data_IF_441987497772
#
_entry.id   IF_441987497772
#
_cell.length_a   1.000
_cell.length_b   1.000
_cell.length_c   1.000
_cell.angle_alpha   90.00
_cell.angle_beta   90.00
_cell.angle_gamma   90.00
#
_symmetry.space_group_name_H-M   'P 1'
#
loop_
_entity.id
_entity.type
_entity.pdbx_description
1 polymer ?
#
# COMPACT_ATOMS: atom_id res chain seq x y z
N UNK A 1 -14.30 -15.70 -31.01
CA UNK A 1 -14.96 -15.81 -31.01
C UNK A 1 -15.82 -15.90 -32.61
N UNK A 2 -16.56 -16.58 -33.33
CA UNK A 2 -16.79 -17.13 -34.55
C UNK A 2 -17.72 -16.27 -35.21
N UNK A 3 -17.78 -16.23 -36.49
CA UNK A 3 -18.91 -15.38 -37.05
C UNK A 3 -19.82 -15.84 -36.86
N UNK A 4 -21.09 -15.13 -36.30
CA UNK A 4 -22.66 -15.70 -35.90
C UNK A 4 -23.12 -15.26 -37.12
N UNK A 5 -24.03 -16.47 -37.86
CA UNK A 5 -25.13 -16.42 -38.74
C UNK A 5 -26.43 -15.89 -38.39
N UNK A 6 -26.97 -15.07 -38.55
CA UNK A 6 -28.37 -14.68 -38.27
C UNK A 6 -29.39 -14.14 -39.56
N UNK A 7 -30.65 -15.11 -39.45
CA UNK A 7 -31.54 -15.34 -40.21
C UNK A 7 -32.26 -14.23 -40.46
N UNK A 8 -32.38 -13.57 -42.26
CA UNK A 8 -32.74 -11.89 -42.04
C UNK A 8 -34.73 -12.44 -41.71
N UNK A 9 -35.06 -10.78 -41.43
CA UNK A 9 -36.38 -10.97 -40.96
C UNK A 9 -37.31 -12.44 -39.93
N UNK A 10 -35.90 -12.17 -39.00
CA UNK A 10 -36.03 -13.13 -37.68
C UNK A 10 -35.66 -12.84 -36.37
N UNK A 11 -35.84 -12.79 -35.56
CA UNK A 11 -35.22 -11.99 -34.13
C UNK A 11 -34.80 -13.31 -33.48
N UNK A 12 -33.58 -12.62 -33.76
CA UNK A 12 -32.22 -13.71 -33.64
C UNK A 12 -31.33 -12.94 -31.72
N UNK A 13 -30.78 -13.90 -30.63
CA UNK A 13 -30.19 -13.35 -30.00
C UNK A 13 -28.33 -13.08 -30.73
N UNK A 14 -28.01 -12.00 -30.03
CA UNK A 14 -26.67 -12.06 -30.47
C UNK A 14 -25.91 -13.28 -29.32
N UNK A 15 -24.82 -14.05 -30.17
CA UNK A 15 -24.19 -14.80 -29.11
C UNK A 15 -23.36 -13.95 -27.76
N UNK A 16 -23.85 -14.65 -26.76
CA UNK A 16 -22.92 -14.02 -25.38
C UNK A 16 -21.29 -13.73 -25.84
N UNK A 17 -20.91 -12.77 -25.41
CA UNK A 17 -19.73 -12.18 -25.44
C UNK A 17 -18.29 -13.07 -24.21
N UNK A 18 -17.77 -13.77 -24.97
CA UNK A 18 -16.81 -14.61 -24.18
C UNK A 18 -15.35 -13.94 -24.50
N UNK A 19 -15.25 -12.56 -24.92
CA UNK A 19 -13.76 -11.76 -24.79
C UNK A 19 -13.59 -11.12 -23.17
N UNK A 20 -12.60 -11.60 -23.00
CA UNK A 20 -12.28 -10.27 -21.84
C UNK A 20 -11.05 -10.08 -22.17
N UNK A 21 -11.11 -8.82 -21.06
CA UNK A 21 -9.62 -7.64 -21.56
C UNK A 21 -9.46 -7.40 -19.95
N UNK A 22 -8.37 -7.64 -19.96
CA UNK A 22 -7.87 -7.37 -18.77
C UNK A 22 -7.73 -5.91 -18.52
N UNK A 23 -8.21 -5.56 -17.10
CA UNK A 23 -8.29 -4.19 -16.69
C UNK A 23 -9.70 -3.07 -17.40
N UNK A 24 -10.76 -3.56 -18.15
CA UNK A 24 -11.58 -3.20 -18.55
C UNK A 24 -12.87 -4.14 -18.32
N UNK A 25 -14.15 -3.31 -18.14
CA UNK A 25 -15.47 -3.84 -18.24
C UNK A 25 -16.09 -4.16 -19.53
N UNK A 26 -16.59 -4.73 -20.26
CA UNK A 26 -17.44 -5.13 -21.16
C UNK A 26 -18.49 -4.12 -21.22
N UNK A 27 -18.76 -3.05 -22.41
CA UNK A 27 -20.00 -2.54 -22.15
C UNK A 27 -20.89 -2.47 -23.23
N UNK A 28 -20.76 -3.13 -24.31
CA UNK A 28 -21.19 -3.51 -25.51
C UNK A 28 -20.65 -3.92 -26.91
N UNK A 29 -21.68 -4.14 -27.72
CA UNK A 29 -21.02 -4.18 -29.27
C UNK A 29 -21.52 -2.89 -30.00
N UNK A 30 -20.56 -2.37 -31.18
CA UNK A 30 -20.91 -1.24 -31.73
C UNK A 30 -20.58 -1.44 -33.17
N UNK A 31 -21.99 -0.67 -34.15
CA UNK A 31 -21.14 -1.04 -35.93
C UNK A 31 -19.74 -0.10 -35.76
N UNK A 32 -19.38 1.04 -35.56
CA UNK A 32 -17.91 1.25 -35.19
C UNK A 32 -17.29 0.82 -34.12
N UNK A 33 -15.91 1.02 -34.57
CA UNK A 33 -14.80 0.94 -33.39
C UNK A 33 -14.31 1.99 -32.39
N UNK A 34 -14.92 3.41 -33.02
CA UNK A 34 -14.85 4.27 -31.97
C UNK A 34 -16.19 4.86 -31.24
N UNK A 35 -16.93 3.59 -31.40
CA UNK A 35 -17.95 3.73 -30.49
C UNK A 35 -19.27 4.59 -31.27
N UNK A 36 -18.88 5.30 -32.00
CA UNK A 36 -20.21 6.37 -33.05
C UNK A 36 -21.36 5.74 -33.71
N UNK A 37 -20.96 4.28 -34.00
CA UNK A 37 -22.11 4.06 -34.29
C UNK A 37 -23.26 3.14 -33.68
N UNK A 38 -24.13 2.43 -34.23
CA UNK A 38 -25.29 1.78 -33.25
C UNK A 38 -24.83 0.83 -32.15
N UNK A 39 -25.09 1.26 -30.76
CA UNK A 39 -24.87 0.35 -29.66
C UNK A 39 -25.70 -1.07 -29.61
N UNK A 40 -25.04 -2.05 -29.45
CA UNK A 40 -26.09 -3.08 -29.20
C UNK A 40 -25.47 -3.82 -27.36
N UNK A 41 -26.46 -3.99 -26.71
CA UNK A 41 -25.74 -4.59 -25.16
C UNK A 41 -25.74 -6.49 -26.06
N UNK A 42 -24.85 -6.96 -25.13
CA UNK A 42 -24.40 -8.39 -24.96
C UNK A 42 -26.22 -9.04 -25.05
N UNK A 43 -25.84 -10.12 -25.79
CA UNK A 43 -27.02 -10.89 -25.93
C UNK A 43 -28.13 -10.52 -26.05
N UNK A 44 -28.30 -9.26 -26.83
CA UNK A 44 -29.81 -8.53 -26.89
C UNK A 44 -29.80 -9.41 -28.50
N UNK A 45 -31.40 -9.22 -28.57
CA UNK A 45 -32.30 -9.74 -29.64
C UNK A 45 -32.62 -8.72 -30.94
N UNK A 46 -32.09 -9.22 -32.04
CA UNK A 46 -32.16 -8.18 -33.17
C UNK A 46 -32.95 -8.64 -34.20
N UNK A 47 -33.13 -7.85 -34.88
CA UNK A 47 -34.32 -8.68 -36.08
C UNK A 47 -33.69 -8.73 -37.32
N UNK A 48 -33.05 -7.10 -37.71
CA UNK A 48 -31.71 -7.66 -38.71
C UNK A 48 -30.80 -6.66 -38.40
N UNK A 49 -29.71 -7.17 -38.74
CA UNK A 49 -27.95 -6.13 -38.26
C UNK A 49 -28.36 -5.14 -39.33
N UNK A 50 -28.51 -5.20 -40.54
CA UNK A 50 -28.37 -4.45 -41.94
C UNK A 50 -29.64 -4.74 -42.89
N UNK A 51 -29.83 -3.43 -43.52
CA UNK A 51 -30.72 -3.89 -44.21
C UNK A 51 -30.52 -4.96 -45.81
N UNK A 52 -29.65 -4.91 -46.26
CA UNK A 52 -29.49 -6.13 -47.37
C UNK A 52 -29.59 -7.49 -46.42
N UNK A 53 -30.30 -8.57 -47.20
CA UNK A 53 -30.24 -9.82 -46.92
C UNK A 53 -29.37 -10.68 -47.85
N UNK A 54 -28.15 -11.11 -46.35
CA UNK A 54 -27.19 -12.01 -47.21
C UNK A 54 -25.39 -10.98 -46.51
N UNK A 55 -25.69 -9.32 -46.27
CA UNK A 55 -25.28 -8.19 -45.65
C UNK A 55 -24.30 -9.04 -45.01
N UNK A 56 -23.37 -8.31 -44.59
CA UNK A 56 -21.88 -8.80 -43.22
C UNK A 56 -22.01 -7.27 -42.57
N UNK A 57 -22.12 -7.66 -41.10
CA UNK A 57 -21.86 -6.26 -40.22
C UNK A 57 -20.50 -6.51 -39.43
N UNK A 58 -19.39 -5.84 -39.19
CA UNK A 58 -18.48 -6.06 -37.98
C UNK A 58 -18.87 -5.02 -36.65
N UNK A 59 -19.09 -6.30 -35.64
CA UNK A 59 -19.62 -5.75 -33.92
C UNK A 59 -17.87 -5.34 -33.52
N UNK A 60 -17.73 -4.27 -33.02
CA UNK A 60 -16.58 -4.03 -32.24
C UNK A 60 -17.09 -3.90 -31.03
N UNK A 61 -16.33 -4.83 -30.27
CA UNK A 61 -16.44 -4.72 -28.59
C UNK A 61 -16.11 -3.67 -27.89
N UNK A 62 -17.17 -2.68 -26.98
CA UNK A 62 -16.60 -1.20 -26.49
C UNK A 62 -16.14 -1.65 -24.79
N UNK A 63 -15.20 -1.01 -24.62
CA UNK A 63 -14.92 -1.38 -23.22
C UNK A 63 -14.39 0.04 -22.59
N UNK A 64 -14.91 -0.35 -20.95
CA UNK A 64 -14.71 0.99 -19.67
C UNK A 64 -13.73 0.41 -19.05
N UNK A 65 -12.76 1.39 -18.76
CA UNK A 65 -11.48 1.05 -18.02
C UNK A 65 -12.65 0.49 -16.76
N UNK A 66 -11.86 -0.27 -15.72
CA UNK A 66 -11.53 -0.49 -14.51
C UNK A 66 -11.48 0.30 -13.68
N UNK A 67 -12.04 1.13 -12.67
CA UNK A 67 -11.64 2.21 -11.86
C UNK A 67 -10.46 1.72 -11.33
N UNK A 68 -9.71 2.91 -10.98
CA UNK A 68 -8.36 2.80 -10.03
C UNK A 68 -8.66 2.32 -8.40
N UNK A 69 -7.70 1.17 -8.25
CA UNK A 69 -7.84 1.21 -6.86
C UNK A 69 -6.79 1.99 -5.61
N UNK A 70 -6.55 2.24 -4.68
CA UNK A 70 -5.86 2.84 -3.92
C UNK A 70 -5.23 2.37 -3.10
N UNK A 71 -3.39 2.21 -3.28
CA UNK A 71 -2.26 0.96 -2.68
C UNK A 71 -1.91 2.25 -1.29
N UNK A 72 -1.82 1.89 -0.31
CA UNK A 72 -1.62 3.11 0.37
C UNK A 72 -0.16 3.07 1.47
N UNK A 73 0.23 3.67 1.81
CA UNK A 73 1.63 3.85 2.84
C UNK A 73 1.76 4.99 3.66
N UNK A 74 1.44 4.51 4.83
CA UNK A 74 1.61 4.86 5.76
C UNK A 74 2.88 4.96 6.68
N UNK A 75 3.26 6.21 7.74
CA UNK A 75 4.10 5.97 9.19
C UNK A 75 3.12 5.56 10.30
N UNK A 76 3.83 4.10 10.88
CA UNK A 76 2.84 3.98 12.07
C UNK A 76 3.16 5.55 13.42
N UNK A 77 4.37 5.72 12.77
CA UNK A 77 4.22 7.25 13.93
C UNK A 77 5.05 8.34 12.86
N UNK A 78 4.06 9.60 12.99
CA UNK A 78 4.82 10.67 12.00
C UNK A 78 5.56 11.52 12.67
N UNK A 79 5.64 11.46 13.90
CA UNK A 79 6.91 11.61 14.69
C UNK A 79 8.11 11.15 14.64
N UNK A 80 8.18 10.01 14.04
CA UNK A 80 9.82 8.98 14.03
C UNK A 80 9.89 8.66 12.93
N UNK A 81 9.14 9.16 11.74
CA UNK A 81 9.24 9.41 10.44
C UNK A 81 8.22 9.31 9.19
N UNK A 82 8.19 9.27 8.05
CA UNK A 82 7.47 9.44 7.08
C UNK A 82 7.66 8.81 5.93
N UNK A 83 6.59 8.77 5.02
CA UNK A 83 6.61 8.02 3.77
C UNK A 83 6.65 8.89 2.60
N UNK A 84 7.36 8.68 1.73
CA UNK A 84 8.06 9.59 0.18
C UNK A 84 7.06 9.30 -0.52
N UNK A 85 6.31 8.39 -0.55
CA UNK A 85 5.03 8.69 -1.53
C UNK A 85 4.00 8.13 -0.66
N UNK A 86 2.77 8.60 -0.21
CA UNK A 86 1.44 8.31 0.56
C UNK A 86 0.47 7.23 -0.16
N UNK A 87 0.11 7.09 -1.51
CA UNK A 87 -0.12 5.87 -2.17
C UNK A 87 -0.04 6.04 -3.75
N UNK A 88 -0.21 5.06 -4.00
CA UNK A 88 -0.80 4.60 -5.65
C UNK A 88 -2.03 3.97 -6.07
N UNK A 89 -2.30 4.94 -7.15
CA UNK A 89 -3.89 4.76 -7.54
C UNK A 89 -3.64 4.08 -9.04
N UNK A 90 -3.81 2.77 -8.95
CA UNK A 90 -3.59 1.98 -10.32
C UNK A 90 -5.21 1.15 -10.76
N UNK A 91 -4.91 1.19 -11.77
CA UNK A 91 -5.67 -0.57 -12.40
C UNK A 91 -6.18 -1.98 -11.68
N UNK A 92 -6.76 -1.80 -10.93
CA UNK A 92 -6.41 -3.14 -10.59
C UNK A 92 -6.02 -4.08 -11.35
N UNK A 93 -5.91 -4.61 -12.27
CA UNK A 93 -5.48 -5.58 -13.18
C UNK A 93 -4.39 -5.50 -13.56
N UNK A 94 -4.37 -4.16 -14.62
CA UNK A 94 -3.02 -3.75 -15.21
C UNK A 94 -2.00 -2.86 -14.93
N UNK A 95 -1.91 -2.09 -13.57
CA UNK A 95 -1.55 -1.35 -12.66
C UNK A 95 -0.49 -2.11 -12.49
N UNK A 96 0.63 -0.45 -12.11
CA UNK A 96 1.87 -1.61 -11.43
C UNK A 96 2.13 -0.07 -10.24
N UNK A 97 2.03 -0.65 -9.47
CA UNK A 97 2.62 0.25 -7.73
C UNK A 97 3.79 0.47 -8.12
N UNK A 98 4.46 1.58 -7.94
CA UNK A 98 5.97 1.80 -7.53
C UNK A 98 6.23 1.57 -6.27
N UNK A 99 5.38 1.54 -5.31
CA UNK A 99 5.98 1.63 -4.38
C UNK A 99 6.21 2.92 -3.02
N UNK A 100 7.02 3.05 -2.30
CA UNK A 100 6.76 3.83 -1.25
C UNK A 100 8.79 3.64 -1.02
N UNK A 101 9.28 4.48 -0.71
CA UNK A 101 10.05 4.90 0.75
C UNK A 101 10.17 5.50 2.02
N UNK A 102 10.95 5.13 2.95
CA UNK A 102 10.82 5.72 4.53
C UNK A 102 11.84 6.56 4.94
N UNK A 103 11.85 7.59 5.34
CA UNK A 103 12.62 8.44 5.67
C UNK A 103 12.26 8.85 7.57
N UNK A 104 13.21 8.12 8.19
CA UNK A 104 13.40 8.49 9.63
C UNK A 104 13.50 10.03 10.16
N UNK A 105 12.70 10.28 10.96
CA UNK A 105 13.54 11.56 11.68
C UNK A 105 14.47 11.36 12.43
N UNK A 106 15.32 12.84 13.14
CA UNK A 106 16.79 12.61 13.97
C UNK A 106 16.37 11.71 14.97
N UNK A 107 17.52 10.95 14.98
CA UNK A 107 16.90 10.04 17.02
C UNK A 107 16.08 8.96 16.65
N UNK A 108 15.26 8.29 15.47
CA UNK A 108 14.75 7.36 14.78
C UNK A 108 15.53 6.45 14.00
N UNK A 109 15.07 5.41 13.73
CA UNK A 109 15.81 4.69 12.64
C UNK A 109 14.43 3.86 12.20
N UNK A 110 14.61 3.68 10.88
CA UNK A 110 13.15 3.04 10.37
C UNK A 110 13.61 1.45 10.57
N UNK A 111 12.55 0.29 10.69
CA UNK A 111 12.50 -1.03 11.21
C UNK A 111 12.12 -2.13 10.15
N UNK A 112 11.20 -1.53 9.87
CA UNK A 112 10.23 -3.07 8.53
C UNK A 112 8.95 -1.95 8.33
N UNK A 113 8.62 -1.87 6.57
CA UNK A 113 7.25 -2.24 6.51
C UNK A 113 6.57 -3.08 6.59
N UNK A 114 5.05 -3.24 7.03
CA UNK A 114 4.04 -4.23 7.24
C UNK A 114 3.40 -3.83 6.11
N UNK A 115 2.30 -5.27 6.17
CA UNK A 115 1.11 -5.48 5.37
C UNK A 115 0.15 -6.70 6.20
N UNK A 116 -0.80 -6.42 6.33
CA UNK A 116 -1.57 -7.50 7.50
C UNK A 116 -0.94 -7.52 8.85
N UNK A 117 -0.29 -6.74 9.32
CA UNK A 117 0.65 -6.77 10.41
C UNK A 117 1.61 -7.71 10.34
N UNK A 118 2.16 -8.21 9.13
CA UNK A 118 3.23 -9.30 8.60
C UNK A 118 4.14 -8.11 8.15
N UNK A 119 5.54 -8.57 8.10
CA UNK A 119 7.02 -7.61 8.31
C UNK A 119 6.89 -8.17 6.37
N UNK A 120 6.83 -7.11 5.74
CA UNK A 120 7.27 -7.46 4.28
C UNK A 120 8.78 -6.95 4.01
N UNK A 121 9.40 -6.11 4.79
CA UNK A 121 10.73 -5.88 4.74
C UNK A 121 11.49 -5.18 5.47
N UNK A 122 12.20 -4.98 5.39
CA UNK A 122 13.71 -4.42 6.91
C UNK A 122 14.27 -3.31 5.95
N UNK A 123 14.20 -3.33 4.49
CA UNK A 123 14.63 -2.07 3.62
C UNK A 123 13.72 -1.40 3.67
N UNK A 124 14.38 0.17 3.80
CA UNK A 124 13.22 1.16 3.91
C UNK A 124 12.91 1.47 2.86
N UNK A 125 12.81 1.19 1.46
CA UNK A 125 12.53 1.21 0.23
C UNK A 125 11.84 -0.41 -0.27
N UNK A 126 10.49 0.41 -0.15
CA UNK A 126 9.72 -0.68 -0.28
C UNK A 126 9.48 -0.75 -2.17
N UNK A 127 9.70 -2.03 -2.34
CA UNK A 127 9.95 -1.80 -4.10
C UNK A 127 8.44 -2.63 -4.62
N UNK A 128 8.16 -2.33 -6.32
CA UNK A 128 7.05 -2.83 -6.23
C UNK A 128 6.42 -4.20 -6.71
N UNK A 129 8.09 -4.99 -6.73
CA UNK A 129 7.64 -6.11 -6.31
C UNK A 129 7.28 -7.07 -4.99
N UNK A 130 7.82 -6.35 -3.55
CA UNK A 130 7.17 -6.39 -2.17
C UNK A 130 5.79 -6.01 -2.56
N UNK A 131 5.73 -4.70 -2.86
CA UNK A 131 4.09 -4.32 -3.17
C UNK A 131 2.79 -5.63 -4.15
N UNK A 132 3.76 -6.08 -4.87
CA UNK A 132 2.38 -7.34 -5.87
C UNK A 132 2.64 -8.39 -4.71
N UNK A 133 3.61 -8.90 -4.29
CA UNK A 133 3.96 -10.11 -3.64
C UNK A 133 2.84 -10.36 -2.12
N UNK A 134 2.24 -8.91 -1.50
CA UNK A 134 1.40 -9.31 -0.75
C UNK A 134 -0.15 -8.61 -1.13
N UNK A 135 -0.06 -7.58 -1.68
CA UNK A 135 -1.52 -6.57 -2.35
C UNK A 135 -2.06 -7.36 -3.39
N UNK A 136 -1.50 -8.27 -4.34
CA UNK A 136 -2.00 -8.75 -5.69
C UNK A 136 -2.16 -9.94 -5.57
N UNK A 137 -3.57 -10.83 -5.71
CA UNK A 137 -4.46 -11.58 -5.54
C UNK A 137 -4.69 -12.01 -6.98
N UNK A 138 -5.06 -13.13 -7.10
CA UNK A 138 -5.80 -14.07 -8.65
C UNK A 138 -6.39 -13.32 -9.79
N UNK A 139 -7.10 -12.22 -8.95
CA UNK A 139 -8.02 -11.26 -9.53
C UNK A 139 -8.01 -10.17 -10.37
N UNK A 140 -6.25 -9.93 -9.62
CA UNK A 140 -5.90 -8.66 -9.73
C UNK A 140 -5.64 -8.08 -8.33
N UNK A 141 -4.84 -6.76 -8.19
CA UNK A 141 -4.56 -6.07 -6.67
C UNK A 141 -5.92 -5.73 -6.29
N UNK A 142 -5.71 -5.27 -4.97
CA UNK A 142 -6.78 -5.49 -3.44
C UNK A 142 -6.10 -3.71 -2.93
N UNK A 143 -6.98 -3.16 -2.38
CA UNK A 143 -6.74 -2.05 -1.40
C UNK A 143 -6.21 -2.80 -0.38
N UNK A 144 -5.20 -1.69 -0.22
CA UNK A 144 -4.80 -2.13 1.23
C UNK A 144 -3.48 -0.83 1.82
N UNK A 145 -2.81 -1.41 2.65
CA UNK A 145 -1.80 -0.28 3.24
C UNK A 145 -0.80 -1.31 3.94
N UNK A 146 0.52 -0.52 3.39
CA UNK A 146 2.05 -1.15 3.68
C UNK A 146 2.26 0.16 5.00
N UNK A 147 2.69 -0.40 5.82
CA UNK A 147 3.03 0.44 7.12
C UNK A 147 4.45 0.75 7.66
N UNK A 148 5.34 1.24 7.61
CA UNK A 148 6.87 2.18 7.71
C UNK A 148 6.39 2.27 9.24
N UNK A 149 7.25 1.69 9.75
CA UNK A 149 7.53 1.32 11.40
C UNK A 149 8.53 1.90 11.70
N UNK A 150 8.95 2.74 12.74
CA UNK A 150 10.19 3.33 13.49
C UNK A 150 10.35 3.25 14.70
N UNK A 151 11.35 3.29 15.13
CA UNK A 151 11.76 3.28 16.11
C UNK A 151 13.34 4.40 16.75
N UNK A 152 13.24 4.73 17.91
CA UNK A 152 14.27 5.34 18.84
C UNK A 152 15.71 4.85 18.19
N UNK A 153 16.75 5.27 18.01
CA UNK A 153 18.06 4.78 18.07
C UNK A 153 18.52 5.08 19.44
N UNK A 154 18.92 3.70 19.95
CA UNK A 154 19.27 3.39 21.63
C UNK A 154 20.51 4.63 21.39
N UNK A 155 20.88 5.00 21.94
CA UNK A 155 22.21 5.92 22.57
C UNK A 155 23.08 4.92 22.80
N UNK A 156 23.92 4.97 22.07
CA UNK A 156 25.38 3.66 22.87
C UNK A 156 25.29 4.17 24.20
N UNK A 157 25.38 3.25 25.19
CA UNK A 157 25.50 3.82 26.60
C UNK A 157 27.40 4.08 27.04
N UNK A 158 26.85 5.23 27.10
CA UNK A 158 28.25 5.81 27.23
C UNK A 158 28.99 5.86 28.59
N UNK A 159 29.38 3.96 28.67
CA UNK A 159 29.82 3.97 29.51
C UNK A 159 31.19 4.46 30.06
N UNK A 160 31.12 5.38 31.11
CA UNK A 160 32.25 6.31 31.57
C UNK A 160 32.90 5.34 32.83
N UNK A 161 33.59 4.22 32.39
CA UNK A 161 34.00 3.63 33.08
C UNK A 161 35.72 3.98 33.83
N UNK A 162 35.53 4.53 35.12
CA UNK A 162 36.33 4.52 35.91
C UNK A 162 37.68 6.03 35.02
N UNK A 163 37.81 6.69 36.15
CA UNK A 163 38.87 7.45 36.88
C UNK A 163 39.11 7.44 38.71
N UNK A 164 39.40 6.14 38.71
CA UNK A 164 40.31 6.63 39.92
C UNK A 164 40.28 7.19 41.17
N UNK A 165 39.44 6.66 42.29
CA UNK A 165 39.29 7.24 43.57
C UNK A 165 40.18 6.87 44.69
N UNK A 166 41.43 7.15 44.15
CA UNK A 166 42.54 6.61 45.48
C UNK A 166 42.43 7.53 46.42
N UNK A 167 42.39 7.18 47.59
CA UNK A 167 42.89 6.71 49.56
C UNK A 167 42.98 7.76 49.86
N UNK A 168 42.48 8.24 50.92
CA UNK A 168 42.94 8.68 52.38
C UNK A 168 42.68 7.65 52.74
N UNK A 169 43.49 7.08 54.28
CA UNK A 169 43.48 6.14 55.26
C UNK A 169 43.66 7.40 56.17
N UNK A 170 42.77 6.95 57.40
CA UNK A 170 42.52 7.53 58.63
C UNK A 170 43.36 7.24 59.29
N UNK A 171 44.00 7.77 60.89
CA UNK A 171 44.05 6.67 61.97
C UNK A 171 43.16 6.74 63.12
N UNK A 172 43.18 5.66 63.45
CA UNK A 172 42.60 5.54 65.47
C UNK A 172 43.81 5.72 65.94
N UNK A 173 43.98 6.05 67.16
CA UNK A 173 43.17 6.03 68.20
C UNK A 173 43.38 6.66 69.37
N UNK A 174 42.57 7.85 70.37
CA UNK A 174 42.73 7.23 72.03
C UNK A 174 41.28 7.99 72.09
N UNK A 175 41.30 7.77 73.40
CA UNK A 175 40.37 7.67 74.12
C UNK A 175 39.86 9.25 75.57
N UNK A 176 39.15 8.94 76.08
CA UNK A 176 38.30 9.66 77.39
C UNK A 176 37.68 10.79 77.76
N UNK A 177 37.14 10.90 78.70
CA UNK A 177 36.33 12.23 79.67
C UNK A 177 36.43 13.28 79.41
N UNK A 178 35.01 13.86 79.62
CA UNK A 178 34.87 14.97 80.38
C UNK A 178 34.16 16.17 79.92
N UNK A 179 32.73 16.38 80.85
CA UNK A 179 32.44 17.48 80.93
C UNK A 179 31.21 18.22 80.21
N UNK A 180 29.99 18.37 80.71
CA UNK A 180 29.30 19.41 80.97
C UNK A 180 28.75 20.87 80.37
N UNK A 181 27.58 21.61 79.87
CA UNK A 181 26.67 22.25 79.51
C UNK A 181 27.11 23.42 80.51
N UNK A 182 27.17 24.71 80.13
CA UNK A 182 25.66 25.11 80.84
C UNK A 182 24.94 26.16 79.63
N UNK A 183 23.38 26.12 79.52
CA UNK A 183 22.60 27.10 78.99
C UNK A 183 22.86 28.88 79.21
N UNK A 184 22.71 29.57 78.39
CA UNK A 184 21.86 31.38 78.80
C UNK A 184 21.27 31.35 77.25
N UNK A 185 20.01 30.97 77.76
CA UNK A 185 18.72 31.98 76.89
C UNK A 185 18.81 33.39 76.97
N UNK A 186 18.92 34.04 75.98
CA UNK A 186 18.92 35.72 75.73
C UNK A 186 17.66 36.00 74.68
N UNK A 187 16.13 35.88 75.05
CA UNK A 187 15.09 37.00 73.67
C UNK A 187 15.51 36.50 72.14
#
# INVERSE_FOLDING_TARGET
MDDQILTYDKLEKLAANTITRPGYVFTGWNTSSDGTGTAYDDETSILNLTEEQGGKIDLYAQWTSLSDITITYISANRTMGKTLRAYDAINPQTGVPAGSAAEAETGYRFVSWTYDDQVVTTNAKLTTAQVAANAKKNDGYVTGVFTANFEAVKGTDDTHDDSDSSNQDGPNIVEDDGYVVPDTSVK
#
